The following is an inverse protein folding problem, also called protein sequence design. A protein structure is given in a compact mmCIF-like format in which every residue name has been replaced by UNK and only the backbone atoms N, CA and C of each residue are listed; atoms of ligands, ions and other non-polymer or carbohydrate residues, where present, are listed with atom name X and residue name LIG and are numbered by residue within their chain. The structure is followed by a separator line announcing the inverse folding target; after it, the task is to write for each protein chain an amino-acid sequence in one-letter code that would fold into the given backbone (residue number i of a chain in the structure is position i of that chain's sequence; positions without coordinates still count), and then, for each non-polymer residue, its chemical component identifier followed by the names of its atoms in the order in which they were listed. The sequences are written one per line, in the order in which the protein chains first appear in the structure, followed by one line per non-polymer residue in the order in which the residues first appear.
data_IF_985012194998
#
_entry.id   IF_985012194998
#
_cell.length_a   1.000
_cell.length_b   1.000
_cell.length_c   1.000
_cell.angle_alpha   90.00
_cell.angle_beta   90.00
_cell.angle_gamma   90.00
#
_symmetry.space_group_name_H-M   'P 1'
#
loop_
_entity.id
_entity.type
_entity.pdbx_description
1 polymer ?
#
# COMPACT_ATOMS: atom_id res chain seq x y z
N UNK A 1 6.69 -17.18 21.57
CA UNK A 1 8.26 -16.41 21.34
C UNK A 1 8.11 -15.29 20.99
N UNK A 2 7.91 -13.37 21.51
CA UNK A 2 7.33 -12.76 21.00
C UNK A 2 8.27 -12.07 19.56
N UNK A 3 8.10 -12.75 18.46
CA UNK A 3 8.80 -12.30 17.01
C UNK A 3 9.16 -11.16 16.61
N UNK A 4 8.56 -10.05 17.27
CA UNK A 4 8.99 -8.78 17.43
C UNK A 4 10.28 -8.67 18.05
N UNK A 5 11.13 -9.57 18.42
CA UNK A 5 12.42 -9.04 19.65
C UNK A 5 12.95 -8.89 18.60
N UNK A 6 13.11 -9.84 17.61
CA UNK A 6 14.53 -9.26 16.42
C UNK A 6 14.48 -8.05 15.31
N UNK A 7 13.45 -7.14 15.63
CA UNK A 7 13.63 -5.73 15.59
C UNK A 7 13.59 -4.90 16.55
N UNK A 8 14.32 -5.21 17.55
CA UNK A 8 14.72 -4.16 18.48
C UNK A 8 16.30 -3.77 18.01
N UNK A 9 16.50 -2.46 17.82
CA UNK A 9 18.04 -1.50 17.16
C UNK A 9 18.47 -1.34 18.56
N UNK A 10 19.65 -0.51 18.43
CA UNK A 10 20.65 0.31 19.17
C UNK A 10 20.16 0.63 20.18
N UNK A 11 19.94 1.23 21.20
CA UNK A 11 19.44 2.01 22.40
C UNK A 11 20.51 3.28 21.95
N UNK A 12 21.63 3.25 21.50
CA UNK A 12 22.43 4.50 21.40
C UNK A 12 23.37 4.42 20.04
N UNK A 13 23.81 5.39 20.00
CA UNK A 13 24.70 6.05 18.34
C UNK A 13 24.51 7.53 17.88
N UNK A 14 25.67 7.81 17.99
CA UNK A 14 25.57 9.58 17.33
C UNK A 14 25.90 9.56 15.79
N UNK A 15 25.06 10.02 15.29
CA UNK A 15 24.95 9.72 13.22
C UNK A 15 24.62 11.10 13.01
N UNK A 16 24.82 11.88 12.14
CA UNK A 16 24.39 12.97 11.07
C UNK A 16 24.30 12.72 10.04
N UNK A 17 23.37 13.09 8.99
CA UNK A 17 23.63 12.87 7.97
C UNK A 17 22.24 13.15 6.51
N UNK A 18 22.17 12.64 5.82
CA UNK A 18 20.83 12.68 4.98
C UNK A 18 20.29 11.31 4.56
N UNK A 19 19.38 10.98 4.59
CA UNK A 19 18.75 9.65 3.30
C UNK A 19 17.19 10.20 2.90
N UNK A 20 17.42 10.07 1.48
CA UNK A 20 16.13 9.91 0.94
C UNK A 20 15.93 8.47 0.00
N UNK A 21 14.47 8.35 0.15
CA UNK A 21 13.87 7.21 -0.05
C UNK A 21 12.65 7.48 -0.94
N UNK A 22 12.87 6.77 -2.24
CA UNK A 22 11.39 6.75 -3.35
C UNK A 22 10.95 5.86 -2.83
N UNK A 23 9.37 5.76 -2.50
CA UNK A 23 8.64 4.34 -2.34
C UNK A 23 7.39 4.28 -2.76
N UNK A 24 6.83 2.93 -3.18
CA UNK A 24 5.86 3.01 -4.58
C UNK A 24 4.84 3.02 -3.51
N UNK A 25 3.31 3.58 -3.95
CA UNK A 25 1.89 3.04 -4.05
C UNK A 25 2.03 1.77 -4.26
N UNK A 26 0.64 0.77 -4.15
CA UNK A 26 0.65 -0.50 -4.09
C UNK A 26 -1.09 -0.59 -3.89
N UNK A 27 -1.18 -1.09 -4.97
CA UNK A 27 -2.44 -1.83 -4.78
C UNK A 27 -2.84 -3.54 -5.13
N UNK A 28 -3.99 -3.03 -3.60
CA UNK A 28 -4.47 -5.03 -2.94
C UNK A 28 -5.07 -5.34 -4.68
N UNK A 29 -4.86 -6.73 -4.63
CA UNK A 29 -5.48 -8.00 -5.45
C UNK A 29 -6.08 -8.71 -4.31
N UNK A 30 -5.61 -8.81 -3.84
CA UNK A 30 -6.53 -9.59 -2.27
C UNK A 30 -6.71 -8.55 -1.08
N UNK A 31 -7.54 -7.99 -1.32
CA UNK A 31 -7.67 -6.60 -0.03
C UNK A 31 -7.91 -6.99 1.68
N UNK A 32 -6.83 -5.81 1.99
CA UNK A 32 -6.42 -6.38 3.73
C UNK A 32 -7.41 -5.32 4.06
N UNK A 33 -8.45 -6.33 4.46
CA UNK A 33 -9.85 -5.06 5.35
C UNK A 33 -9.45 -5.92 6.86
N UNK A 34 -9.78 -5.41 7.88
CA UNK A 34 -9.85 -5.63 9.37
C UNK A 34 -8.42 -5.70 9.73
N UNK A 35 -8.44 -4.90 11.20
CA UNK A 35 -6.66 -5.15 11.68
C UNK A 35 -7.28 -5.70 13.10
N UNK A 36 -5.90 -5.72 13.65
CA UNK A 36 -6.32 -6.25 15.39
C UNK A 36 -4.66 -5.64 16.09
N UNK A 37 -4.48 -5.32 17.38
CA UNK A 37 -3.21 -4.69 17.72
C UNK A 37 -2.36 -3.77 17.07
N UNK A 38 -1.55 -3.74 16.63
CA UNK A 38 -0.50 -2.74 16.47
C UNK A 38 -0.76 -2.53 14.88
N UNK A 39 -1.68 -2.61 13.90
CA UNK A 39 -1.69 -2.71 12.97
C UNK A 39 -1.52 -4.37 12.37
N UNK A 40 -1.88 -5.52 12.66
CA UNK A 40 -1.93 -6.92 12.29
C UNK A 40 -2.79 -6.76 11.51
N UNK A 41 -2.93 -7.77 10.48
CA UNK A 41 -3.78 -7.78 9.78
C UNK A 41 -4.42 -9.10 9.92
N UNK A 42 -6.39 -9.02 9.45
CA UNK A 42 -7.43 -10.02 9.89
C UNK A 42 -6.71 -11.00 8.93
N UNK A 43 -6.50 -10.63 7.79
CA UNK A 43 -6.57 -11.70 6.69
C UNK A 43 -5.05 -11.38 5.88
N UNK A 44 -4.11 -12.51 5.14
CA UNK A 44 -3.11 -11.96 4.01
C UNK A 44 -4.02 -11.34 3.02
N UNK A 45 -2.97 -11.09 2.72
CA UNK A 45 -3.68 -10.15 1.30
C UNK A 45 -2.01 -9.78 0.00
N UNK A 46 -2.29 -9.49 -0.60
CA UNK A 46 -1.25 -9.47 -1.96
C UNK A 46 -1.38 -8.09 -3.10
N UNK A 47 -0.35 -7.50 -3.45
CA UNK A 47 -0.61 -6.19 -3.71
C UNK A 47 0.49 -6.29 -4.90
N UNK A 48 0.25 -5.55 -5.90
CA UNK A 48 1.35 -5.06 -7.05
C UNK A 48 1.65 -3.64 -6.51
N UNK A 49 2.82 -3.24 -6.50
CA UNK A 49 3.64 -2.17 -6.48
C UNK A 49 3.49 -1.36 -7.48
N UNK A 50 3.65 0.21 -7.46
CA UNK A 50 2.95 1.02 -8.93
C UNK A 50 4.69 1.44 -9.10
N UNK A 51 4.59 1.97 -10.35
CA UNK A 51 5.95 2.96 -10.88
C UNK A 51 5.63 4.14 -10.70
N UNK A 52 5.01 5.08 -11.08
CA UNK A 52 5.11 6.20 -11.34
C UNK A 52 3.93 6.98 -9.92
N UNK A 53 3.44 5.79 -9.22
CA UNK A 53 2.47 6.47 -7.98
C UNK A 53 3.27 6.31 -6.89
N UNK A 54 4.44 7.24 -6.39
CA UNK A 54 4.94 6.87 -5.19
C UNK A 54 5.17 8.35 -4.28
N UNK A 55 5.67 7.84 -3.10
CA UNK A 55 6.12 9.15 -2.28
C UNK A 55 7.49 8.95 -2.21
N UNK A 56 8.66 10.28 -2.72
CA UNK A 56 9.45 10.22 -1.88
C UNK A 56 9.70 11.00 -0.57
N UNK A 57 10.38 10.80 0.22
CA UNK A 57 10.41 11.23 1.53
C UNK A 57 11.89 11.46 1.72
N UNK A 58 12.84 12.86 2.04
CA UNK A 58 13.88 13.06 2.92
C UNK A 58 13.85 13.11 4.57
N UNK A 59 14.86 12.84 4.89
CA UNK A 59 15.30 12.89 6.28
C UNK A 59 16.53 13.42 6.34
N UNK A 60 16.94 14.52 6.73
CA UNK A 60 18.11 15.12 7.59
C UNK A 60 18.31 14.95 9.17
N UNK A 61 19.21 14.20 9.76
CA UNK A 61 19.32 13.84 10.80
C UNK A 61 20.59 14.38 11.54
N UNK A 62 20.02 15.03 13.15
CA UNK A 62 21.49 15.52 13.56
C UNK A 62 21.26 15.02 15.13
N UNK A 63 22.75 14.89 16.05
CA UNK A 63 22.52 14.91 16.94
C UNK A 63 22.01 15.49 18.50
N UNK A 64 21.47 15.01 19.08
CA UNK A 64 20.47 15.95 19.97
C UNK A 64 20.38 15.30 21.16
N UNK A 65 20.50 15.82 22.84
CA UNK A 65 20.22 15.69 23.78
C UNK A 65 18.76 14.57 23.72
N UNK A 66 18.98 13.51 24.37
CA UNK A 66 17.80 12.49 24.46
C UNK A 66 16.48 12.95 24.91
N UNK A 67 15.22 12.72 24.62
CA UNK A 67 13.73 12.92 25.13
C UNK A 67 13.42 11.49 25.09
N UNK A 68 12.27 11.68 25.48
CA UNK A 68 11.15 10.47 25.93
C UNK A 68 10.62 10.58 24.54
N UNK A 69 10.35 11.82 23.28
CA UNK A 69 9.70 11.56 22.07
C UNK A 69 10.39 11.44 21.09
N UNK A 70 10.41 10.87 20.20
CA UNK A 70 11.28 11.34 18.48
C UNK A 70 11.04 13.24 18.37
N UNK A 71 12.06 14.25 18.25
CA UNK A 71 12.07 15.35 17.74
C UNK A 71 11.91 15.47 16.34
N UNK A 72 10.73 16.11 15.64
CA UNK A 72 11.00 16.24 14.07
C UNK A 72 10.16 17.39 13.97
N UNK A 73 10.99 17.94 12.47
CA UNK A 73 10.14 19.27 11.65
C UNK A 73 9.56 17.84 10.57
N UNK A 74 8.60 19.04 10.56
CA UNK A 74 8.00 17.90 8.62
C UNK A 74 7.30 19.05 7.82
N UNK A 75 7.54 18.93 6.91
CA UNK A 75 6.73 19.56 5.50
C UNK A 75 6.44 18.29 4.48
N UNK A 76 5.25 19.31 3.93
CA UNK A 76 4.68 18.17 2.60
C UNK A 76 5.08 18.79 1.55
N UNK A 77 5.43 18.58 0.38
CA UNK A 77 5.04 19.70 -1.06
C UNK A 77 5.84 20.92 -0.61
N UNK A 78 6.73 20.93 -0.12
CA UNK A 78 7.64 22.34 0.11
C UNK A 78 7.27 22.89 1.73
N UNK A 79 5.92 22.82 2.29
CA UNK A 79 5.25 23.57 2.92
C UNK A 79 5.48 23.04 4.54
N UNK A 80 4.78 23.55 5.49
CA UNK A 80 4.62 23.08 6.71
C UNK A 80 3.57 22.37 6.97
N UNK A 81 3.26 21.36 7.36
CA UNK A 81 1.78 20.64 7.08
C UNK A 81 1.89 19.94 8.65
N UNK A 82 1.54 20.81 9.95
CA UNK A 82 0.91 20.30 11.01
C UNK A 82 -0.33 19.54 10.97
N UNK A 83 -0.96 18.95 9.78
CA UNK A 83 -2.45 17.88 10.07
C UNK A 83 -1.79 16.84 10.00
N UNK A 84 -0.81 16.64 9.43
CA UNK A 84 0.17 15.24 9.43
C UNK A 84 0.71 15.04 10.80
N UNK A 85 1.39 15.64 12.25
CA UNK A 85 1.70 15.74 13.01
C UNK A 85 0.76 14.34 13.87
N UNK A 86 -0.18 14.19 14.21
CA UNK A 86 -0.81 13.71 15.00
C UNK A 86 -0.77 11.82 14.41
N UNK A 87 -0.49 11.64 13.69
CA UNK A 87 -0.55 10.64 12.98
C UNK A 87 1.31 10.09 12.47
N UNK A 88 2.18 11.55 12.26
CA UNK A 88 3.90 11.00 12.81
C UNK A 88 3.73 10.83 14.42
N UNK A 89 3.10 11.38 14.98
CA UNK A 89 3.31 11.38 16.63
C UNK A 89 3.46 10.07 16.98
N UNK A 90 2.06 9.19 16.23
CA UNK A 90 1.64 7.79 16.82
C UNK A 90 2.65 6.79 16.37
N UNK A 91 2.77 7.22 14.98
CA UNK A 91 4.20 6.34 14.40
C UNK A 91 5.25 6.15 15.21
N UNK A 92 6.07 7.25 15.59
CA UNK A 92 6.73 7.51 16.22
C UNK A 92 6.87 6.84 17.72
N UNK A 93 6.10 7.11 18.47
CA UNK A 93 5.42 6.43 19.56
C UNK A 93 5.87 4.75 19.59
N UNK A 94 5.18 4.09 18.31
CA UNK A 94 5.39 3.04 17.65
C UNK A 94 6.63 2.33 17.63
N UNK A 95 7.19 3.33 16.95
CA UNK A 95 8.61 2.05 16.67
C UNK A 95 9.82 2.81 17.37
N UNK A 96 10.08 3.23 18.21
CA UNK A 96 10.68 3.93 19.37
C UNK A 96 11.38 2.92 20.34
N UNK A 97 10.51 2.07 20.46
CA UNK A 97 10.95 0.84 21.08
C UNK A 97 12.00 -0.11 20.31
N UNK A 98 11.74 -0.25 18.92
CA UNK A 98 12.40 -0.91 18.08
C UNK A 98 13.55 0.01 17.64
N UNK A 99 13.55 1.35 17.52
CA UNK A 99 14.76 2.36 16.71
C UNK A 99 14.86 3.13 17.96
N UNK A 100 15.22 2.49 19.59
CA UNK A 100 15.62 3.76 20.43
C UNK A 100 16.50 4.77 20.22
N UNK A 101 17.61 4.74 19.15
CA UNK A 101 18.22 5.93 19.35
C UNK A 101 17.93 7.31 18.13
N UNK A 102 16.62 6.89 17.86
CA UNK A 102 16.10 8.46 17.25
C UNK A 102 15.22 9.06 18.74
N UNK A 103 15.73 8.86 19.57
CA UNK A 103 15.25 9.88 21.19
C UNK A 103 16.69 10.72 21.17
N UNK A 104 17.72 10.50 20.47
CA UNK A 104 19.27 11.05 20.88
C UNK A 104 18.93 11.81 19.27
N UNK A 105 18.31 12.11 18.28
CA UNK A 105 18.08 12.63 17.07
C UNK A 105 16.92 13.46 16.92
N UNK A 106 17.40 14.68 16.49
CA UNK A 106 16.75 15.92 15.46
C UNK A 106 16.16 15.39 14.27
N UNK A 107 15.37 15.59 13.30
CA UNK A 107 14.74 15.29 12.48
C UNK A 107 14.03 16.12 11.94
N UNK A 108 14.67 16.53 10.38
CA UNK A 108 14.11 17.57 9.32
C UNK A 108 13.45 16.50 8.15
N UNK A 109 12.18 16.32 8.31
CA UNK A 109 11.55 15.18 7.19
C UNK A 109 10.80 16.01 6.04
N UNK A 110 10.77 16.18 4.84
CA UNK A 110 10.30 16.61 3.59
C UNK A 110 9.80 15.58 3.03
N UNK A 111 8.56 15.48 2.48
CA UNK A 111 8.26 14.37 1.98
C UNK A 111 6.84 14.96 0.96
N UNK A 112 6.98 14.09 -0.93
CA UNK A 112 6.51 15.06 -1.68
C UNK A 112 5.39 13.51 -2.32
N UNK A 113 4.45 13.67 -2.72
CA UNK A 113 3.86 12.61 -3.75
C UNK A 113 4.09 12.70 -5.22
N UNK A 114 4.07 11.70 -6.05
CA UNK A 114 3.70 12.06 -7.40
C UNK A 114 2.37 12.16 -8.14
N UNK A 115 1.09 11.98 -6.71
CA UNK A 115 -0.02 12.05 -7.35
C UNK A 115 -0.49 12.82 -6.55
N UNK A 116 -1.72 12.55 -6.86
CA UNK A 116 -2.67 13.85 -5.77
C UNK A 116 -2.99 13.22 -4.17
N UNK A 117 -2.73 14.10 -3.44
CA UNK A 117 -3.13 13.46 -1.80
C UNK A 117 -4.10 13.21 -1.80
N UNK A 118 -4.65 11.85 -1.31
CA UNK A 118 -6.31 11.40 -0.73
C UNK A 118 -6.94 11.36 -2.00
N UNK A 119 -6.22 10.84 -2.99
CA UNK A 119 -6.89 9.79 -4.64
C UNK A 119 -7.53 9.10 -4.14
N UNK A 120 -7.26 8.46 -2.82
CA UNK A 120 -7.41 7.01 -2.99
C UNK A 120 -6.44 5.77 -3.03
N UNK A 121 -4.59 6.23 -3.75
CA UNK A 121 -3.94 5.89 -4.89
C UNK A 121 -2.98 5.53 -3.31
N UNK A 122 -3.61 5.07 -2.01
CA UNK A 122 -2.80 4.48 -0.95
C UNK A 122 -1.54 5.19 -0.01
N UNK A 123 -1.64 6.36 -0.54
CA UNK A 123 -0.65 7.88 -0.08
C UNK A 123 -0.31 7.47 0.87
N UNK A 124 -1.00 7.16 2.37
CA UNK A 124 -0.13 6.07 3.18
C UNK A 124 1.00 5.34 3.43
N UNK A 125 0.40 4.78 2.63
CA UNK A 125 1.64 3.73 2.42
C UNK A 125 2.95 3.75 2.17
N UNK A 126 3.10 4.44 0.72
CA UNK A 126 3.90 4.67 0.28
C UNK A 126 5.23 5.96 1.34
N UNK A 127 4.29 7.04 1.39
CA UNK A 127 4.72 7.65 2.81
C UNK A 127 5.25 6.98 3.85
N UNK A 128 4.55 6.04 4.30
CA UNK A 128 5.54 5.48 5.78
C UNK A 128 6.78 4.27 5.60
N UNK A 129 6.11 3.86 4.30
CA UNK A 129 7.32 2.69 3.26
C UNK A 129 8.59 3.82 3.60
N UNK A 130 8.65 5.11 2.59
CA UNK A 130 9.71 5.70 2.20
C UNK A 130 10.20 6.51 3.27
N UNK A 131 9.58 6.96 4.77
CA UNK A 131 9.75 7.50 5.95
C UNK A 131 10.70 6.05 6.66
N UNK A 132 10.25 4.92 6.80
CA UNK A 132 10.91 3.38 7.23
C UNK A 132 12.47 3.28 6.52
N UNK A 133 12.28 3.35 6.02
CA UNK A 133 13.34 3.58 4.88
C UNK A 133 14.40 4.51 5.38
N UNK A 134 14.23 5.73 5.11
CA UNK A 134 15.30 6.32 5.76
C UNK A 134 15.71 6.41 7.61
N UNK A 135 14.74 5.97 8.19
CA UNK A 135 14.93 5.23 9.65
C UNK A 135 15.48 4.51 9.68
N UNK A 136 15.41 3.38 9.08
CA UNK A 136 16.83 2.73 8.83
C UNK A 136 18.03 2.51 8.35
N UNK A 137 18.26 3.57 7.25
CA UNK A 137 19.29 4.37 6.92
C UNK A 137 20.26 5.48 8.21
N UNK A 138 19.48 5.95 8.87
CA UNK A 138 19.89 6.08 10.61
C UNK A 138 20.37 5.17 11.24
N UNK A 139 19.63 3.77 11.53
CA UNK A 139 19.92 2.78 12.16
C UNK A 139 21.36 2.28 11.49
N UNK A 140 21.52 1.67 10.26
CA UNK A 140 22.59 1.32 9.78
C UNK A 140 23.80 1.98 9.81
N UNK A 141 23.76 3.73 9.73
CA UNK A 141 24.76 4.37 9.65
C UNK A 141 25.19 4.04 11.48
N UNK A 142 24.82 3.58 11.71
CA UNK A 142 25.19 3.19 13.66
C UNK A 142 25.31 1.80 13.70
N UNK A 143 25.06 1.05 13.23
CA UNK A 143 24.99 -0.85 12.78
C UNK A 143 25.84 -0.74 11.98
N UNK A 144 26.78 -0.80 10.71
CA UNK A 144 27.24 -1.01 9.51
C UNK A 144 27.16 -2.77 9.54
N UNK A 145 26.68 -3.11 10.39
CA UNK A 145 26.78 -4.91 10.23
C UNK A 145 25.10 -5.50 9.82
N UNK A 146 24.42 -4.49 9.69
CA UNK A 146 23.13 -4.57 9.66
C UNK A 146 23.28 -5.38 7.69
N UNK A 147 22.53 -6.80 8.00
CA UNK A 147 22.54 -7.16 6.65
C UNK A 147 21.41 -6.59 5.90
N UNK A 148 20.97 -6.29 4.15
CA UNK A 148 20.00 -6.12 3.49
C UNK A 148 19.00 -6.59 3.34
N UNK A 149 18.96 -7.87 3.91
CA UNK A 149 17.68 -8.39 3.66
C UNK A 149 17.18 -8.51 5.15
N UNK A 150 17.78 -8.23 6.10
CA UNK A 150 17.91 -7.67 7.52
C UNK A 150 16.76 -6.29 7.37
N UNK A 151 17.50 -5.46 6.82
CA UNK A 151 17.05 -3.91 6.48
C UNK A 151 15.90 -3.68 5.98
N UNK A 152 15.24 -4.23 4.68
CA UNK A 152 14.44 -4.20 3.94
C UNK A 152 13.19 -5.00 4.89
N UNK A 153 13.87 -6.11 5.60
CA UNK A 153 12.16 -6.98 6.46
C UNK A 153 11.86 -5.79 7.61
N UNK A 154 13.31 -5.28 8.10
CA UNK A 154 12.75 -4.75 9.27
C UNK A 154 12.11 -3.04 8.99
N UNK A 155 12.86 -2.66 7.97
CA UNK A 155 11.67 -1.20 7.42
C UNK A 155 9.98 -1.47 7.10
N UNK A 156 10.01 -2.48 6.33
CA UNK A 156 8.85 -3.78 6.04
C UNK A 156 8.02 -3.59 7.50
N UNK A 157 8.49 -3.71 8.47
CA UNK A 157 8.09 -4.22 10.06
C UNK A 157 7.52 -2.60 10.64
N UNK A 158 8.50 -1.82 10.24
CA UNK A 158 8.25 -0.09 11.22
C UNK A 158 7.33 0.56 9.80
N UNK A 159 7.07 0.19 8.60
CA UNK A 159 6.19 0.73 7.91
C UNK A 159 4.88 0.29 8.25
N UNK A 160 4.57 -0.89 8.36
CA UNK A 160 3.34 -1.43 8.91
C UNK A 160 2.61 -0.88 10.02
N UNK A 161 3.54 -0.12 10.85
CA UNK A 161 3.50 0.25 12.26
C UNK A 161 2.59 1.75 11.91
N UNK A 162 3.26 2.30 10.80
CA UNK A 162 2.69 3.48 10.59
C UNK A 162 1.39 3.47 9.64
N UNK A 163 1.30 2.54 8.88
CA UNK A 163 0.10 1.98 7.93
C UNK A 163 0.15 0.82 7.86
N UNK A 164 -0.54 0.22 8.12
CA UNK A 164 -0.18 -1.66 7.97
C UNK A 164 -0.07 -2.25 6.24
N UNK A 165 -0.85 -1.38 5.31
CA UNK A 165 -0.75 -1.87 3.80
C UNK A 165 1.15 -1.35 3.38
N UNK A 166 1.43 -0.05 4.16
CA UNK A 166 3.02 0.22 4.04
C UNK A 166 3.86 -1.22 4.11
N UNK A 167 3.72 -2.12 4.64
CA UNK A 167 4.41 -3.06 4.67
C UNK A 167 4.54 -3.79 3.02
N UNK A 168 3.96 -3.16 2.38
CA UNK A 168 4.15 -3.76 0.80
C UNK A 168 4.21 -2.80 0.08
N UNK A 169 4.88 -1.36 0.91
CA UNK A 169 5.44 -0.43 -0.43
C UNK A 169 6.78 -0.89 0.00
N UNK A 170 8.04 -1.48 0.42
CA UNK A 170 9.52 -1.58 0.48
C UNK A 170 9.75 -2.59 -0.21
N UNK A 171 9.71 -3.06 -0.77
CA UNK A 171 9.65 -4.67 -1.81
C UNK A 171 8.43 -4.18 -3.05
N UNK A 172 9.38 -5.03 -3.71
CA UNK A 172 8.45 -4.96 -5.54
C UNK A 172 8.67 -6.44 -6.15
N UNK A 173 7.79 -6.68 -7.31
CA UNK A 173 7.00 -5.96 -7.91
C UNK A 173 5.60 -6.27 -7.22
N UNK A 174 5.70 -7.83 -6.88
CA UNK A 174 4.26 -7.98 -5.59
C UNK A 174 4.90 -8.40 -4.50
N UNK A 175 3.91 -7.95 -3.74
CA UNK A 175 4.56 -8.35 -1.88
C UNK A 175 3.17 -9.00 -1.48
N UNK A 176 3.59 -9.97 -0.57
CA UNK A 176 2.63 -10.30 0.09
C UNK A 176 2.66 -9.91 1.81
N UNK A 177 1.48 -9.59 2.29
CA UNK A 177 1.45 -9.63 4.14
C UNK A 177 0.33 -10.48 4.43
N UNK A 178 1.11 -10.97 6.12
CA UNK A 178 -0.02 -11.37 6.89
C UNK A 178 0.00 -13.22 6.67
N UNK A 179 0.23 -14.00 8.01
CA UNK A 179 0.34 -15.29 7.89
C UNK A 179 -0.67 -15.69 6.63
N UNK A 180 -0.38 -17.40 6.08
CA UNK A 180 -0.75 -17.87 4.62
C UNK A 180 0.11 -19.13 4.46
N UNK A 181 -0.62 -20.43 4.75
CA UNK A 181 0.33 -21.62 4.21
C UNK A 181 0.62 -21.84 3.52
N UNK A 182 0.16 -21.33 2.15
CA UNK A 182 1.28 -21.40 0.85
C UNK A 182 1.97 -20.10 0.89
N UNK A 183 2.01 -19.53 1.49
CA UNK A 183 3.18 -18.47 1.26
C UNK A 183 4.28 -18.71 2.35
N UNK A 184 5.64 -19.01 1.53
CA UNK A 184 6.80 -18.93 2.43
C UNK A 184 7.33 -17.50 3.08
N UNK A 185 7.88 -18.03 4.62
CA UNK A 185 8.33 -17.03 5.25
C UNK A 185 7.11 -16.24 5.63
N UNK A 186 5.53 -16.09 5.25
CA UNK A 186 4.38 -15.11 5.21
C UNK A 186 4.41 -14.86 7.29
N UNK A 187 4.41 -13.73 7.17
CA UNK A 187 4.29 -12.99 8.35
C UNK A 187 3.24 -11.56 9.12
N UNK A 188 2.39 -11.87 9.71
CA UNK A 188 1.71 -10.53 10.37
C UNK A 188 2.58 -9.44 10.34
N UNK A 189 4.11 -9.44 10.88
CA UNK A 189 5.27 -8.43 11.05
C UNK A 189 5.32 -7.54 9.97
N UNK A 190 5.71 -8.20 8.68
CA UNK A 190 6.39 -7.89 7.47
C UNK A 190 5.53 -8.22 5.96
N UNK A 191 5.74 -7.34 5.19
CA UNK A 191 6.21 -8.01 3.91
C UNK A 191 6.86 -8.37 3.20
N UNK A 192 6.82 -9.48 2.67
CA UNK A 192 7.70 -10.43 1.51
C UNK A 192 7.69 -9.63 -0.05
N UNK A 193 8.22 -10.29 -0.76
CA UNK A 193 8.40 -9.86 -2.30
C UNK A 193 7.95 -11.49 -2.46
N UNK A 194 7.03 -11.60 -3.91
CA UNK A 194 6.54 -13.13 -4.48
C UNK A 194 7.68 -13.12 -5.50
N UNK A 195 8.41 -14.18 -5.92
CA UNK A 195 9.67 -14.16 -6.59
C UNK A 195 8.64 -15.27 -8.14
N UNK A 196 7.97 -16.26 -7.78
CA UNK A 196 7.67 -17.01 -8.79
C UNK A 196 6.24 -16.43 -9.51
N UNK A 197 6.74 -15.72 -10.69
CA UNK A 197 5.61 -14.81 -11.01
C UNK A 197 5.45 -15.25 -12.64
N UNK A 198 4.33 -15.44 -13.56
CA UNK A 198 4.12 -15.13 -14.70
C UNK A 198 5.05 -14.26 -15.53
N UNK A 199 5.45 -14.45 -16.57
CA UNK A 199 6.01 -12.94 -17.37
C UNK A 199 4.58 -11.84 -17.48
N UNK A 200 3.58 -12.18 -17.89
CA UNK A 200 2.56 -11.22 -17.78
C UNK A 200 2.40 -10.36 -16.61
N UNK A 201 2.16 -10.87 -15.75
CA UNK A 201 2.29 -9.88 -14.61
C UNK A 201 3.70 -9.47 -13.48
N UNK A 202 4.39 -9.33 -14.68
CA UNK A 202 5.58 -8.75 -14.41
C UNK A 202 5.40 -7.37 -15.16
N UNK A 203 4.92 -6.57 -15.87
CA UNK A 203 4.49 -5.48 -16.89
C UNK A 203 3.65 -5.00 -17.19
N UNK A 204 2.26 -5.26 -15.73
CA UNK A 204 0.64 -5.71 -15.48
C UNK A 204 0.49 -3.98 -15.69
N UNK A 205 -0.61 -3.35 -16.92
CA UNK A 205 -0.70 -2.05 -16.54
C UNK A 205 -1.90 -1.12 -15.40
N UNK A 206 -1.78 -0.09 -14.86
CA UNK A 206 -2.82 0.23 -14.13
C UNK A 206 -2.89 1.27 -14.52
N UNK A 207 -4.00 1.56 -14.99
CA UNK A 207 -4.82 2.51 -15.41
C UNK A 207 -6.08 3.40 -14.45
N UNK A 208 -5.66 4.62 -13.58
CA UNK A 208 -6.51 5.25 -12.44
C UNK A 208 -6.66 6.07 -12.64
N UNK A 209 -8.01 5.58 -12.95
CA UNK A 209 -9.48 6.47 -13.34
C UNK A 209 -9.82 7.56 -12.21
N UNK A 210 -9.56 8.45 -11.86
CA UNK A 210 -9.79 9.58 -11.12
C UNK A 210 -11.68 10.17 -10.93
N UNK A 211 -12.43 9.34 -10.63
CA UNK A 211 -13.74 9.41 -10.47
C UNK A 211 -14.04 10.75 -9.64
N UNK A 212 -13.38 10.53 -8.67
CA UNK A 212 -13.46 11.71 -7.34
C UNK A 212 -11.88 12.09 -6.55
N UNK A 213 -11.38 13.17 -6.86
CA UNK A 213 -10.17 13.81 -6.65
C UNK A 213 -10.42 14.30 -5.00
N UNK A 214 -12.12 14.59 -4.69
CA UNK A 214 -11.81 14.92 -3.17
C UNK A 214 -11.41 14.27 -1.98
N UNK A 215 -11.85 14.79 -0.87
CA UNK A 215 -11.39 14.33 0.50
C UNK A 215 -12.25 12.55 0.33
N UNK A 216 -11.59 11.92 1.11
CA UNK A 216 -12.40 11.01 1.29
C UNK A 216 -13.68 11.09 2.55
N UNK A 217 -14.70 10.25 2.52
CA UNK A 217 -16.04 10.66 3.18
C UNK A 217 -15.28 9.64 4.37
N UNK A 218 -14.75 8.74 4.69
CA UNK A 218 -14.57 7.53 5.46
C UNK A 218 -12.84 7.54 5.19
N UNK A 219 -12.51 7.65 6.62
CA UNK A 219 -10.85 6.98 6.69
C UNK A 219 -10.70 5.47 6.37
N UNK A 220 -9.42 5.09 6.09
CA UNK A 220 -8.91 3.42 6.04
C UNK A 220 -9.43 3.03 7.59
N UNK A 221 -9.24 4.10 8.30
CA UNK A 221 -8.99 3.41 9.44
C UNK A 221 -10.32 3.10 10.39
N UNK A 222 -11.30 4.08 10.41
CA UNK A 222 -12.78 3.72 10.11
C UNK A 222 -13.20 2.43 9.52
N UNK A 223 -13.06 2.66 8.37
CA UNK A 223 -13.31 1.10 7.61
C UNK A 223 -13.01 -0.32 8.09
N UNK A 224 -11.48 0.05 8.55
CA UNK A 224 -10.68 -1.23 9.57
C UNK A 224 -11.38 -1.51 10.55
N UNK A 225 -11.77 -0.60 11.37
CA UNK A 225 -12.71 -0.40 12.62
C UNK A 225 -14.13 -1.32 12.31
N UNK A 226 -14.61 -1.05 11.49
CA UNK A 226 -16.21 -1.59 11.19
C UNK A 226 -16.15 -2.95 10.61
N UNK A 227 -15.20 -3.29 10.67
CA UNK A 227 -14.98 -5.10 10.94
C UNK A 227 -15.35 -5.63 12.25
N UNK A 228 -15.01 -4.79 13.39
CA UNK A 228 -15.30 -5.36 14.32
C UNK A 228 -17.04 -5.55 14.78
N UNK A 229 -17.58 -6.40 15.01
CA UNK A 229 -18.43 -7.13 15.33
C UNK A 229 -19.43 -6.85 13.94
N UNK A 230 -18.66 -6.96 13.30
CA UNK A 230 -19.53 -7.09 11.47
C UNK A 230 -19.94 -8.62 11.42
N UNK A 231 -21.26 -8.47 11.36
CA UNK A 231 -22.42 -9.96 11.08
C UNK A 231 -21.76 -10.89 10.08
N UNK A 232 -20.60 -10.59 8.85
CA UNK A 232 -19.93 -11.04 7.37
C UNK A 232 -18.26 -11.23 7.79
N UNK A 233 -17.88 -10.54 8.70
CA UNK A 233 -16.54 -10.53 8.95
C UNK A 233 -15.50 -11.61 9.34
N UNK A 234 -16.10 -12.74 9.59
CA UNK A 234 -15.30 -14.17 9.49
C UNK A 234 -15.62 -14.99 8.05
N UNK A 235 -16.54 -14.74 7.15
CA UNK A 235 -17.05 -15.26 6.08
C UNK A 235 -15.75 -15.11 5.27
N UNK A 236 -15.86 -12.78 5.52
CA UNK A 236 -14.76 -12.50 4.48
C UNK A 236 -13.47 -12.57 4.55
N UNK A 237 -12.96 -13.16 5.86
CA UNK A 237 -11.86 -13.21 6.30
C UNK A 237 -11.18 -14.69 5.66
N UNK A 238 -12.16 -15.67 6.09
CA UNK A 238 -12.02 -17.14 5.17
C UNK A 238 -11.92 -17.09 3.44
N UNK A 239 -12.61 -16.10 2.87
CA UNK A 239 -12.61 -15.74 1.57
C UNK A 239 -11.12 -15.43 0.92
N UNK A 240 -10.80 -14.05 1.86
CA UNK A 240 -9.60 -13.61 1.60
C UNK A 240 -8.46 -14.55 1.53
N UNK A 241 -8.28 -15.55 2.31
CA UNK A 241 -7.63 -16.55 2.53
C UNK A 241 -7.72 -17.83 1.38
N UNK A 242 -8.33 -18.27 1.05
CA UNK A 242 -8.99 -18.89 0.19
C UNK A 242 -8.87 -18.06 -1.19
N UNK A 243 -9.06 -16.98 -1.28
CA UNK A 243 -8.67 -16.60 -2.75
C UNK A 243 -7.04 -15.86 -2.64
N UNK A 244 -6.19 -15.73 -1.32
CA UNK A 244 -5.02 -15.94 -1.19
C UNK A 244 -4.17 -16.57 -2.26
N UNK A 245 -4.34 -18.49 -1.36
CA UNK A 245 -4.32 -19.95 -2.01
C UNK A 245 -4.62 -19.87 -3.51
N UNK A 246 -6.17 -19.43 -3.86
CA UNK A 246 -6.38 -19.77 -5.28
C UNK A 246 -5.20 -18.41 -6.13
N UNK A 247 -4.47 -17.37 -6.02
CA UNK A 247 -3.90 -15.85 -6.62
C UNK A 247 -2.90 -16.61 -6.64
N UNK A 248 -1.79 -17.56 -5.56
CA UNK A 248 -0.71 -18.23 -5.67
C UNK A 248 -0.41 -18.99 -7.31
N UNK A 249 -1.49 -19.43 -7.15
CA UNK A 249 -1.91 -20.78 -8.69
C UNK A 249 -1.96 -19.62 -9.52
N UNK A 250 -2.95 -19.02 -9.91
CA UNK A 250 -2.94 -17.74 -11.14
C UNK A 250 -1.58 -17.10 -11.50
N UNK A 251 -1.05 -16.46 -10.12
CA UNK A 251 0.04 -15.68 -10.53
C UNK A 251 1.49 -16.72 -11.17
N UNK A 252 1.39 -17.80 -10.53
CA UNK A 252 2.63 -18.43 -11.15
C UNK A 252 2.35 -18.81 -12.68
N UNK A 253 1.05 -19.28 -13.12
CA UNK A 253 0.51 -20.00 -14.38
C UNK A 253 0.55 -19.09 -15.37
N UNK A 254 -0.01 -17.62 -15.05
CA UNK A 254 -0.55 -16.62 -15.73
C UNK A 254 -1.93 -17.08 -16.16
N UNK A 255 -2.68 -17.25 -15.77
CA UNK A 255 -4.41 -17.59 -15.48
C UNK A 255 -4.98 -15.92 -15.56
N UNK A 256 -5.45 -15.58 -16.65
CA UNK A 256 -5.59 -13.89 -16.89
C UNK A 256 -7.22 -14.45 -16.66
N UNK A 257 -7.98 -15.05 -16.69
CA UNK A 257 -9.45 -15.25 -16.79
C UNK A 257 -9.56 -15.52 -15.48
N UNK A 258 -9.04 -16.09 -14.88
CA UNK A 258 -9.28 -16.34 -13.61
C UNK A 258 -8.70 -15.26 -11.96
N UNK A 259 -7.86 -14.70 -13.10
CA UNK A 259 -7.28 -13.16 -12.33
C UNK A 259 -8.46 -12.50 -12.32
N UNK A 260 -9.00 -11.83 -13.45
CA UNK A 260 -9.90 -11.14 -13.64
C UNK A 260 -11.32 -11.63 -12.49
N UNK A 261 -11.88 -12.81 -12.86
CA UNK A 261 -12.93 -12.89 -11.79
C UNK A 261 -12.26 -13.10 -10.38
N UNK A 262 -11.29 -13.30 -9.65
CA UNK A 262 -10.73 -12.91 -8.07
C UNK A 262 -10.55 -11.75 -8.02
N UNK A 263 -10.09 -10.83 -8.88
CA UNK A 263 -9.50 -9.23 -8.62
C UNK A 263 -10.88 -8.52 -8.46
N UNK A 264 -12.09 -8.74 -9.39
CA UNK A 264 -13.28 -8.01 -9.36
C UNK A 264 -14.12 -8.08 -8.08
N UNK A 265 -14.04 -10.06 -7.65
CA UNK A 265 -14.83 -10.41 -6.60
C UNK A 265 -14.05 -9.75 -5.11
N UNK A 266 -13.08 -9.13 -4.80
CA UNK A 266 -12.25 -9.22 -3.99
C UNK A 266 -12.41 -7.74 -3.76
N UNK A 267 -12.44 -6.79 -4.82
CA UNK A 267 -12.94 -5.47 -4.81
C UNK A 267 -14.25 -5.17 -4.82
N UNK A 268 -15.12 -5.95 -5.25
CA UNK A 268 -16.33 -5.55 -4.77
C UNK A 268 -16.85 -6.44 -3.52
N UNK A 269 -16.51 -7.48 -3.25
CA UNK A 269 -16.50 -7.47 -1.74
C UNK A 269 -16.10 -6.85 -0.13
N UNK A 270 -14.66 -6.45 -0.64
CA UNK A 270 -14.60 -4.82 0.11
C UNK A 270 -15.91 -4.08 0.39
N UNK A 271 -16.31 -3.57 -1.01
CA UNK A 271 -17.47 -2.72 -1.00
C UNK A 271 -18.93 -3.02 -0.23
N UNK A 272 -18.96 -4.09 -0.85
CA UNK A 272 -20.07 -5.31 -0.29
C UNK A 272 -20.12 -5.16 1.73
N UNK A 273 -18.99 -5.09 2.31
CA UNK A 273 -18.79 -4.87 3.81
C UNK A 273 -18.44 -3.31 3.94
N UNK A 274 -18.80 -2.25 2.98
CA UNK A 274 -18.87 -1.26 3.96
C UNK A 274 -20.51 -1.15 3.54
N UNK A 275 -20.81 -1.41 2.31
CA UNK A 275 -22.49 -0.74 2.13
C UNK A 275 -23.43 -2.16 3.45
N UNK A 276 -23.08 -3.02 4.29
CA UNK A 276 -23.93 -4.09 4.88
C UNK A 276 -22.85 -3.70 6.57
N UNK A 277 -22.17 -2.36 7.15
CA UNK A 277 -21.39 -2.05 8.06
C UNK A 277 -22.51 -1.36 9.25
N UNK A 278 -22.11 -0.95 10.15
CA UNK A 278 -23.07 0.05 10.70
C UNK A 278 -22.32 0.89 11.63
N UNK A 279 -22.40 2.39 11.16
CA UNK A 279 -22.74 2.90 10.12
C UNK A 279 -22.55 2.28 8.86
N UNK A 280 -23.74 2.05 7.94
CA UNK A 280 -23.50 2.22 6.22
C UNK A 280 -22.17 3.23 5.98
N UNK A 281 -21.62 2.75 4.89
CA UNK A 281 -21.25 3.32 3.82
C UNK A 281 -21.25 3.48 2.00
N UNK A 282 -21.44 3.96 1.40
CA UNK A 282 -21.34 3.81 -0.21
C UNK A 282 -20.29 4.44 -0.53
N UNK A 283 -19.09 3.71 -0.97
CA UNK A 283 -18.30 4.56 -1.22
C UNK A 283 -17.52 4.62 -2.92
N UNK A 284 -18.57 4.14 -3.52
CA UNK A 284 -19.14 3.88 -4.93
C UNK A 284 -19.65 4.84 -5.47
N UNK A 285 -19.62 6.19 -6.45
CA UNK A 285 -20.08 6.82 -6.91
C UNK A 285 -20.96 6.03 -8.12
N UNK A 286 -22.34 7.06 -8.76
CA UNK A 286 -23.16 6.29 -10.45
C UNK A 286 -21.68 5.89 -11.43
N UNK A 287 -20.40 6.85 -11.27
CA UNK A 287 -19.65 7.25 -12.21
C UNK A 287 -18.70 5.95 -11.90
N UNK A 288 -18.13 5.38 -10.87
CA UNK A 288 -17.79 4.31 -10.94
C UNK A 288 -18.06 2.40 -10.99
N UNK A 289 -19.59 2.73 -10.92
CA UNK A 289 -20.50 1.74 -11.78
C UNK A 289 -20.42 1.80 -12.89
N UNK A 290 -20.63 3.32 -13.70
CA UNK A 290 -20.39 3.47 -15.23
C UNK A 290 -19.14 2.88 -15.70
N UNK A 291 -18.27 2.90 -15.52
CA UNK A 291 -16.95 2.54 -15.81
C UNK A 291 -16.61 1.22 -15.75
N UNK A 292 -17.34 0.43 -14.33
CA UNK A 292 -17.04 -1.19 -14.06
C UNK A 292 -17.87 -1.59 -15.20
N UNK A 293 -19.26 -1.72 -15.72
CA UNK A 293 -20.12 -1.63 -17.11
C UNK A 293 -19.25 -1.65 -18.16
N UNK A 294 -18.57 -0.65 -18.15
CA UNK A 294 -18.00 -0.42 -19.79
C UNK A 294 -16.94 -1.12 -19.80
N UNK A 295 -15.95 -1.55 -18.44
CA UNK A 295 -14.58 -2.31 -18.58
C UNK A 295 -15.40 -3.92 -19.19
N UNK A 296 -16.40 -4.25 -18.28
CA UNK A 296 -16.83 -5.56 -18.34
C UNK A 296 -17.67 -6.01 -20.06
N UNK A 297 -18.81 -4.62 -20.33
CA UNK A 297 -18.70 -4.97 -21.81
C UNK A 297 -17.91 -5.00 -22.74
N UNK A 298 -16.48 -3.93 -22.35
CA UNK A 298 -15.96 -4.16 -23.48
C UNK A 298 -15.14 -5.52 -23.70
N UNK A 299 -14.27 -5.79 -22.13
CA UNK A 299 -14.16 -7.53 -22.15
C UNK A 299 -14.66 -8.10 -22.47
N UNK A 300 -16.17 -8.19 -22.85
CA UNK A 300 -17.14 -9.85 -23.30
C UNK A 300 -16.79 -9.41 -24.46
N UNK A 301 -16.82 -8.32 -25.30
CA UNK A 301 -16.91 -8.04 -26.65
C UNK A 301 -15.43 -8.53 -27.27
N UNK A 302 -14.65 -7.97 -26.95
CA UNK A 302 -12.79 -8.03 -27.21
C UNK A 302 -11.98 -9.22 -27.02
N UNK A 303 -12.81 -9.67 -26.07
CA UNK A 303 -11.90 -10.50 -25.08
C UNK A 303 -10.49 -10.26 -24.63
N UNK A 304 -9.94 -9.24 -24.94
CA UNK A 304 -8.81 -8.67 -23.70
C UNK A 304 -9.38 -8.96 -22.43
N UNK A 305 -8.45 -9.47 -21.79
CA UNK A 305 -8.67 -9.79 -20.13
C UNK A 305 -8.25 -8.74 -19.11
N UNK A 306 -9.35 -7.87 -19.51
CA UNK A 306 -8.36 -6.50 -18.42
C UNK A 306 -9.79 -6.73 -16.97
N UNK A 307 -9.32 -5.66 -16.05
CA UNK A 307 -10.29 -6.00 -15.02
C UNK A 307 -10.20 -4.79 -14.07
N UNK A 308 -11.28 -4.62 -13.07
CA UNK A 308 -11.11 -3.14 -12.34
C UNK A 308 -10.57 -4.16 -10.77
N UNK A 309 -9.96 -2.61 -10.14
CA UNK A 309 -10.06 -3.61 -8.99
C UNK A 309 -10.34 -1.81 -8.05
N UNK A 310 -10.73 -1.97 -6.85
CA UNK A 310 -11.41 -0.79 -6.24
C UNK A 310 -10.34 -0.68 -4.71
N UNK A 311 -9.76 0.74 -4.38
CA UNK A 311 -9.69 0.82 -3.08
C UNK A 311 -10.87 1.32 -1.89
N UNK A 312 -10.88 1.28 -0.99
CA UNK A 312 -11.76 2.69 -0.14
C UNK A 312 -11.98 3.86 -0.92
N UNK A 313 -12.82 3.53 -1.45
CA UNK A 313 -13.18 5.13 -2.48
C UNK A 313 -13.83 4.72 -3.56
N UNK A 314 -13.88 5.76 -4.57
CA UNK A 314 -14.77 5.97 -5.51
C UNK A 314 -14.13 5.66 -7.10
N UNK A 315 -12.38 5.74 -6.90
CA UNK A 315 -11.76 5.49 -8.06
C UNK A 315 -11.30 4.09 -8.53
N UNK A 316 -11.08 3.87 -9.40
CA UNK A 316 -11.24 2.86 -10.26
C UNK A 316 -9.87 2.95 -10.85
N UNK A 317 -8.94 1.43 -10.33
CA UNK A 317 -7.86 0.84 -11.16
C UNK A 317 -8.11 -0.57 -12.11
N UNK A 318 -7.99 -0.14 -13.73
CA UNK A 318 -7.97 -0.64 -14.10
C UNK A 318 -6.70 -1.53 -14.79
N UNK A 319 -6.72 -2.57 -14.47
CA UNK A 319 -5.79 -3.86 -14.89
C UNK A 319 -5.69 -4.42 -15.98
N UNK A 320 -4.54 -4.54 -16.64
CA UNK A 320 -4.73 -5.23 -18.02
C UNK A 320 -2.85 -5.36 -18.40
N UNK A 321 -2.95 -6.71 -19.15
CA UNK A 321 -1.30 -7.22 -19.66
C UNK A 321 -1.10 -5.70 -20.59
N UNK A 322 0.30 -5.81 -20.51
CA UNK A 322 0.93 -4.85 -21.83
C UNK A 322 0.69 -4.76 -23.00
N UNK A 323 0.46 -6.31 -23.55
CA UNK A 323 0.35 -6.07 -25.04
C UNK A 323 -1.18 -5.54 -25.47
N UNK A 324 -1.83 -5.46 -24.50
CA UNK A 324 -3.03 -4.75 -24.62
C UNK A 324 -3.44 -3.43 -24.44
N UNK A 325 -1.89 -3.01 -24.39
CA UNK A 325 -2.23 -1.84 -23.92
C UNK A 325 -2.69 -0.87 -25.26
N UNK A 326 -2.11 -0.75 -26.20
CA UNK A 326 -2.46 -0.29 -27.72
C UNK A 326 -4.00 -0.55 -27.75
N UNK A 327 -4.79 -1.73 -27.67
CA UNK A 327 -6.18 -1.75 -27.87
C UNK A 327 -6.85 -0.88 -26.81
N UNK A 328 -6.62 -1.01 -25.51
CA UNK A 328 -6.98 -0.66 -24.65
C UNK A 328 -6.98 0.95 -24.26
N UNK A 329 -6.09 1.84 -24.61
CA UNK A 329 -5.68 3.09 -25.04
C UNK A 329 -7.19 3.64 -25.38
N UNK A 330 -7.39 3.71 -26.68
CA UNK A 330 -8.49 4.04 -26.97
C UNK A 330 -9.74 4.00 -26.54
N UNK A 331 -10.02 2.90 -25.81
CA UNK A 331 -11.39 2.85 -25.03
C UNK A 331 -10.83 3.42 -23.69
N UNK A 332 -10.03 3.16 -23.03
CA UNK A 332 -9.82 4.59 -21.69
C UNK A 332 -10.20 5.95 -22.03
N UNK A 333 -9.89 6.60 -23.19
CA UNK A 333 -9.82 7.80 -23.90
C UNK A 333 -11.20 8.02 -23.81
N UNK A 334 -11.65 7.37 -24.57
CA UNK A 334 -13.60 7.69 -25.80
C UNK A 334 -14.44 6.78 -24.34
N UNK A 335 -14.30 6.08 -23.71
CA UNK A 335 -15.56 5.13 -22.82
C UNK A 335 -15.55 5.57 -21.48
N UNK A 336 -13.92 5.72 -20.62
CA UNK A 336 -13.65 5.54 -19.11
C UNK A 336 -13.48 7.19 -18.85
N UNK A 337 -12.73 8.22 -19.88
CA UNK A 337 -12.28 9.16 -19.47
C UNK A 337 -13.22 9.88 -18.99
N UNK A 338 -14.42 10.34 -19.55
CA UNK A 338 -15.57 11.08 -19.46
C UNK A 338 -16.47 11.22 -18.43
N UNK A 339 -16.13 9.70 -17.44
CA UNK A 339 -16.70 9.20 -15.72
C UNK A 339 -15.49 10.07 -15.08
N UNK A 340 -14.42 10.15 -15.39
CA UNK A 340 -13.51 10.73 -14.43
C UNK A 340 -13.70 12.36 -13.99
N UNK A 341 -13.14 13.01 -13.05
CA UNK A 341 -13.59 14.16 -12.63
C UNK A 341 -12.64 14.48 -13.33
N UNK A 342 -13.42 15.78 -13.91
CA UNK A 342 -12.19 16.62 -15.39
C UNK A 342 -11.24 16.00 -15.96
N UNK A 343 -11.80 14.84 -16.20
CA UNK A 343 -10.98 13.91 -17.40
C UNK A 343 -10.20 13.28 -17.15
N UNK A 344 -9.46 13.77 -15.39
CA UNK A 344 -8.46 13.07 -14.98
C UNK A 344 -8.03 11.68 -14.97
N UNK A 345 -7.20 11.19 -15.01
CA UNK A 345 -6.59 9.35 -14.65
C UNK A 345 -4.98 10.11 -14.81
N UNK A 346 -4.51 8.73 -14.17
CA UNK A 346 -3.15 8.48 -14.29
C UNK A 346 -2.81 7.03 -14.99
N UNK A 347 -2.03 6.63 -15.67
CA UNK A 347 -1.55 5.77 -16.30
C UNK A 347 -0.44 5.08 -15.54
N UNK A 348 -0.41 4.44 -15.32
CA UNK A 348 0.78 3.89 -13.84
C UNK A 348 1.15 1.88 -14.74
N UNK A 349 1.92 1.14 -14.26
CA UNK A 349 2.40 -0.09 -14.50
C UNK A 349 3.25 -0.47 -12.81
N UNK A 350 3.11 -2.06 -12.78
CA UNK A 350 3.66 -2.22 -11.93
C UNK A 350 5.36 -2.33 -11.70
N UNK A 351 5.80 -1.62 -10.57
CA UNK A 351 6.86 -1.25 -9.76
C UNK A 351 7.57 -2.27 -9.22
N UNK A 352 9.01 -1.91 -8.93
CA UNK A 352 9.94 -2.92 -8.63
C UNK A 352 10.32 -2.64 -7.44
N UNK A 353 9.55 -1.84 -6.56
CA UNK A 353 9.53 -1.51 -5.11
C UNK A 353 10.20 -0.40 -4.78
N UNK A 354 10.99 0.33 -3.39
CA UNK A 354 11.18 1.09 -3.16
C UNK A 354 12.71 1.44 -3.88
N UNK A 355 13.23 2.65 -3.90
CA UNK A 355 14.61 2.93 -4.29
C UNK A 355 15.16 4.16 -3.71
N UNK A 356 16.97 3.57 -2.99
CA UNK A 356 17.22 5.06 -2.31
C UNK A 356 17.94 6.51 -3.36
N UNK A 357 17.60 7.36 -3.53
CA UNK A 357 17.78 8.37 -4.12
C UNK A 357 19.07 9.18 -3.75
#
# INVERSE_FOLDING_TARGET
MNLEKQFFGPAKGETQGQSIWQAPSNIALVKYWGKFGDQYPKNASLSFTLTHSHTTTGVEFSPKKATEKVSYDFRFEGTSAPQFHPKLDAFFARILPYVPLLAGHYLQIASENSFPHSSGIASSASAMAALALCIMDIEAAVNPSISQAYFFQKASFLARLGSGSAARSVAGPLVYWGEHSDYAGSSNLFGLPLHEVHPDFKTYQDTILLVDRGHKKVSSTLGHQLMEGHPFATARFDQAQQNMARLKGIINTGALDDFVDLVETEALSLHAMMLCSSPSFILMKPHTLSIIAAIRDFRITTKIPLCFTLDAGANVHLLYPAQAKDKVAPFIASALVPFCENGAYIDDCIGQGAKKM
#
